data_IF_078010919864
#
_entry.id   IF_078010919864
#
_cell.length_a   1.000
_cell.length_b   1.000
_cell.length_c   1.000
_cell.angle_alpha   90.00
_cell.angle_beta   90.00
_cell.angle_gamma   90.00
#
_symmetry.space_group_name_H-M   'P 1'
#
loop_
_entity.id
_entity.type
_entity.pdbx_description
1 polymer ?
#
# COMPACT_ATOMS: atom_id res chain seq x y z
N UNK A 1 -30.00 -9.96 -29.90
CA UNK A 1 -28.34 -10.01 -29.23
C UNK A 1 -29.01 -11.05 -28.70
N UNK A 2 -28.33 -12.26 -28.22
CA UNK A 2 -28.08 -12.80 -27.46
C UNK A 2 -26.91 -12.86 -26.25
N UNK A 3 -27.59 -13.03 -25.19
CA UNK A 3 -26.75 -12.92 -23.79
C UNK A 3 -26.02 -14.16 -23.65
N UNK A 4 -24.81 -13.54 -23.39
CA UNK A 4 -23.82 -14.73 -23.58
C UNK A 4 -23.16 -14.74 -22.19
N UNK A 5 -23.50 -14.26 -20.72
CA UNK A 5 -23.40 -14.37 -19.94
C UNK A 5 -23.12 -12.84 -19.09
N UNK A 6 -23.48 -12.94 -18.07
CA UNK A 6 -23.39 -11.11 -17.44
C UNK A 6 -22.03 -11.41 -16.19
N UNK A 7 -21.03 -10.50 -15.92
CA UNK A 7 -19.54 -10.45 -14.98
C UNK A 7 -20.37 -10.31 -13.32
N UNK A 8 -20.08 -10.66 -12.63
CA UNK A 8 -20.29 -10.45 -10.97
C UNK A 8 -19.10 -10.25 -10.62
N UNK A 9 -19.40 -8.86 -9.37
CA UNK A 9 -18.95 -8.07 -8.65
C UNK A 9 -18.21 -8.72 -7.63
N UNK A 10 -17.61 -9.01 -6.79
CA UNK A 10 -17.22 -9.33 -5.22
C UNK A 10 -16.60 -8.03 -4.41
N UNK A 11 -17.29 -7.89 -3.86
CA UNK A 11 -16.77 -7.05 -2.51
C UNK A 11 -16.91 -7.55 -1.41
N UNK A 12 -15.49 -7.42 -0.84
CA UNK A 12 -15.33 -7.76 0.20
C UNK A 12 -15.10 -6.66 1.67
N UNK A 13 -16.29 -6.78 2.82
CA UNK A 13 -16.30 -6.13 3.97
C UNK A 13 -14.72 -5.27 4.72
N UNK A 14 -13.48 -6.00 4.15
CA UNK A 14 -12.37 -5.33 4.84
C UNK A 14 -11.28 -5.52 3.04
N UNK A 15 -11.49 -4.75 2.40
CA UNK A 15 -10.51 -4.75 1.72
C UNK A 15 -8.73 -4.40 1.71
N UNK A 16 -8.51 -4.43 2.77
CA UNK A 16 -7.18 -3.99 3.90
C UNK A 16 -7.12 -5.58 4.04
N UNK A 17 -7.60 -6.57 4.60
CA UNK A 17 -7.25 -7.87 4.79
C UNK A 17 -7.25 -8.68 3.71
N UNK A 18 -7.41 -8.50 2.48
CA UNK A 18 -7.01 -8.97 0.99
C UNK A 18 -5.43 -9.15 1.27
N UNK A 19 -5.44 -10.67 0.42
CA UNK A 19 -3.90 -11.01 0.85
C UNK A 19 -3.79 -11.15 -0.80
N UNK A 20 -2.58 -10.07 -0.84
CA UNK A 20 -2.04 -9.83 -2.50
C UNK A 20 -0.96 -10.85 -2.73
N UNK A 21 -1.39 -11.47 -3.83
CA UNK A 21 -0.81 -12.19 -4.50
C UNK A 21 0.36 -12.13 -5.76
N UNK A 22 0.18 -10.66 -5.76
CA UNK A 22 1.30 -9.86 -7.18
C UNK A 22 0.50 -10.00 -8.07
N UNK A 23 1.04 -9.04 -9.10
CA UNK A 23 -0.13 -8.57 -10.31
C UNK A 23 -1.27 -7.54 -10.43
N UNK A 24 -1.39 -7.34 -8.91
CA UNK A 24 -3.14 -6.42 -8.54
C UNK A 24 -3.90 -7.63 -8.42
N UNK A 25 -3.63 -9.08 -8.21
CA UNK A 25 -4.55 -10.41 -8.11
C UNK A 25 -4.14 -10.28 -6.70
N UNK A 26 -5.85 -10.23 -6.07
CA UNK A 26 -6.10 -10.34 -4.43
C UNK A 26 -7.08 -11.52 -4.06
N UNK A 27 -6.76 -12.48 -2.85
CA UNK A 27 -7.30 -13.46 -2.63
C UNK A 27 -7.85 -13.40 -1.20
N UNK A 28 -8.56 -14.01 -0.96
CA UNK A 28 -9.84 -13.70 0.64
C UNK A 28 -8.81 -14.18 1.24
N UNK A 29 -9.34 -13.65 2.45
CA UNK A 29 -8.41 -14.32 3.87
C UNK A 29 -9.30 -14.02 5.06
N UNK A 30 -9.09 -14.84 6.17
CA UNK A 30 -9.92 -14.77 7.42
C UNK A 30 -10.03 -13.24 7.39
N UNK A 31 -8.84 -12.66 7.32
CA UNK A 31 -9.05 -10.98 7.78
C UNK A 31 -10.22 -9.85 6.64
N UNK A 32 -10.30 -10.42 5.32
CA UNK A 32 -11.25 -10.15 4.67
C UNK A 32 -12.68 -10.07 5.00
N UNK A 33 -13.08 -11.02 5.65
CA UNK A 33 -14.58 -11.44 5.62
C UNK A 33 -14.74 -12.25 4.19
N UNK A 34 -16.07 -12.75 4.42
CA UNK A 34 -16.54 -13.44 3.10
C UNK A 34 -16.79 -12.54 2.09
N UNK A 35 -16.93 -12.96 0.61
CA UNK A 35 -17.23 -12.11 -0.65
C UNK A 35 -19.14 -11.95 -0.60
N UNK A 36 -19.29 -11.05 -0.64
CA UNK A 36 -20.28 -10.55 -1.60
C UNK A 36 -20.30 -10.38 -2.68
N UNK A 37 -21.21 -11.34 -3.48
CA UNK A 37 -21.01 -11.24 -4.85
C UNK A 37 -22.52 -10.65 -5.36
N UNK A 38 -22.44 -10.32 -6.32
CA UNK A 38 -23.30 -9.77 -6.84
C UNK A 38 -23.33 -8.45 -8.36
N UNK A 39 -24.04 -8.60 -9.18
CA UNK A 39 -24.36 -7.76 -10.53
C UNK A 39 -24.03 -6.38 -10.42
N UNK A 40 -23.24 -5.77 -11.49
CA UNK A 40 -22.62 -3.95 -11.49
C UNK A 40 -23.90 -3.29 -11.25
N UNK A 41 -23.84 -2.67 -10.64
CA UNK A 41 -24.87 -0.99 -10.73
C UNK A 41 -25.91 -1.67 -9.45
N UNK A 42 -26.29 -3.09 -9.11
CA UNK A 42 -27.25 -3.77 -8.15
C UNK A 42 -26.73 -3.81 -6.81
N UNK A 43 -27.46 -3.91 -5.79
CA UNK A 43 -27.19 -3.65 -4.12
C UNK A 43 -25.79 -3.04 -3.67
N UNK A 44 -25.80 -1.70 -4.05
CA UNK A 44 -24.93 -0.79 -3.46
C UNK A 44 -23.68 -0.99 -4.16
N UNK A 45 -23.41 -2.26 -5.18
CA UNK A 45 -22.19 -2.29 -6.26
C UNK A 45 -21.96 -1.18 -7.17
N UNK A 46 -20.73 -0.72 -7.68
CA UNK A 46 -20.14 -0.16 -8.72
C UNK A 46 -20.88 -0.18 -9.88
N UNK A 47 -20.60 0.76 -10.84
CA UNK A 47 -21.11 0.78 -12.49
C UNK A 47 -20.01 -0.07 -12.94
N UNK A 48 -20.05 -1.34 -14.13
CA UNK A 48 -19.06 -1.63 -15.08
C UNK A 48 -19.05 -0.79 -16.30
N UNK A 49 -17.96 0.35 -16.50
CA UNK A 49 -18.35 1.01 -17.64
C UNK A 49 -17.13 0.54 -18.60
N UNK A 50 -17.10 0.02 -20.05
CA UNK A 50 -16.70 -0.63 -20.71
C UNK A 50 -15.86 0.48 -21.74
N UNK A 51 -14.62 0.15 -22.24
CA UNK A 51 -13.40 0.50 -22.69
C UNK A 51 -12.76 1.86 -21.63
N UNK A 52 -12.76 1.75 -20.66
CA UNK A 52 -12.52 2.43 -19.79
C UNK A 52 -11.70 1.75 -18.73
N UNK A 53 -10.39 2.53 -18.57
CA UNK A 53 -9.41 1.54 -17.57
C UNK A 53 -8.91 2.23 -16.67
N UNK A 54 -9.28 2.25 -15.41
CA UNK A 54 -8.73 2.44 -13.90
C UNK A 54 -7.32 2.85 -14.19
N UNK A 55 -6.88 4.13 -13.65
CA UNK A 55 -5.91 4.52 -13.38
C UNK A 55 -5.16 4.26 -11.87
N UNK A 56 -3.70 4.08 -11.83
CA UNK A 56 -3.42 4.06 -10.14
C UNK A 56 -3.75 5.45 -9.98
N UNK A 57 -4.18 5.13 -8.42
CA UNK A 57 -4.71 6.26 -7.49
C UNK A 57 -3.26 7.18 -6.68
N UNK A 58 -2.11 6.85 -7.18
CA UNK A 58 -1.24 7.32 -6.56
C UNK A 58 -0.35 8.55 -7.43
N UNK A 59 0.14 9.30 -6.54
CA UNK A 59 0.89 10.82 -7.07
C UNK A 59 2.05 10.72 -6.72
N UNK A 60 2.90 10.33 -7.86
CA UNK A 60 4.48 9.89 -8.02
C UNK A 60 5.14 11.07 -7.17
N UNK A 61 4.73 12.41 -7.53
CA UNK A 61 5.63 13.79 -6.78
C UNK A 61 5.29 13.41 -5.28
N UNK A 62 4.08 12.83 -4.86
CA UNK A 62 4.18 13.02 -3.14
C UNK A 62 4.83 11.48 -2.22
N UNK A 63 4.49 10.67 -3.47
CA UNK A 63 5.64 9.36 -2.78
C UNK A 63 6.90 9.41 -3.34
N UNK A 64 7.64 10.18 -4.38
CA UNK A 64 9.14 10.93 -3.93
C UNK A 64 9.44 11.78 -2.80
N UNK A 65 8.57 12.63 -2.18
CA UNK A 65 8.80 13.58 -1.11
C UNK A 65 8.56 12.43 -0.05
N UNK A 66 7.48 11.72 0.29
CA UNK A 66 7.99 10.91 1.33
C UNK A 66 9.13 9.89 1.15
N UNK A 67 9.66 9.27 0.25
CA UNK A 67 10.74 9.02 -0.20
C UNK A 67 12.04 9.07 0.55
N UNK A 68 12.17 10.56 0.15
CA UNK A 68 13.19 12.08 0.27
C UNK A 68 13.41 11.83 1.83
N UNK A 69 12.02 12.00 2.61
CA UNK A 69 11.84 12.36 3.86
C UNK A 69 12.41 11.37 4.63
N UNK A 70 12.11 10.13 4.43
CA UNK A 70 12.21 8.79 4.97
C UNK A 70 13.83 8.72 5.02
N UNK A 71 14.65 9.03 3.51
CA UNK A 71 15.66 8.67 3.54
C UNK A 71 16.94 10.37 4.20
N UNK A 72 16.01 11.10 4.33
CA UNK A 72 16.99 12.54 5.41
C UNK A 72 16.87 12.10 6.83
N UNK A 73 15.30 11.36 7.27
CA UNK A 73 15.35 10.55 8.56
C UNK A 73 16.14 9.54 8.75
N UNK A 74 16.54 8.57 8.12
CA UNK A 74 17.86 7.74 8.23
C UNK A 74 18.83 8.38 8.22
N UNK A 75 19.43 9.37 7.21
CA UNK A 75 20.88 9.95 7.33
C UNK A 75 20.35 10.57 8.47
N UNK A 76 20.36 11.49 8.97
CA UNK A 76 19.85 12.09 10.44
C UNK A 76 20.40 11.08 11.53
N UNK A 77 19.50 10.07 11.77
CA UNK A 77 19.83 9.15 12.64
C UNK A 77 21.41 8.50 12.36
N UNK A 78 21.42 8.02 11.05
CA UNK A 78 22.83 7.68 11.37
C UNK A 78 23.95 9.10 11.57
N UNK A 79 24.09 10.06 11.32
CA UNK A 79 24.74 10.98 11.50
C UNK A 79 24.77 11.34 13.30
N UNK A 80 23.75 10.93 14.12
CA UNK A 80 23.52 10.99 15.18
C UNK A 80 24.32 10.00 15.84
N UNK A 81 24.45 8.84 15.57
CA UNK A 81 24.98 7.75 16.00
C UNK A 81 26.27 8.02 16.10
N UNK A 82 26.79 8.39 14.70
CA UNK A 82 28.41 8.79 14.56
C UNK A 82 28.92 9.68 15.57
N UNK A 83 27.75 10.42 15.92
CA UNK A 83 28.63 12.15 16.51
C UNK A 83 28.50 11.46 17.84
N UNK A 84 27.29 10.53 18.12
CA UNK A 84 27.10 10.27 19.58
C UNK A 84 28.78 8.99 19.85
N UNK A 85 29.15 8.06 18.84
CA UNK A 85 30.10 7.16 19.04
C UNK A 85 31.86 8.24 19.12
N UNK A 86 31.41 9.05 17.97
CA UNK A 86 33.19 10.41 18.73
C UNK A 86 32.99 11.06 19.73
N UNK A 87 31.88 11.40 19.82
CA UNK A 87 31.78 11.93 21.67
C UNK A 87 32.49 10.62 22.66
N UNK A 88 31.89 9.77 22.45
CA UNK A 88 32.43 8.46 23.80
C UNK A 88 33.89 8.17 23.47
N UNK A 89 34.02 8.35 22.20
CA UNK A 89 35.58 8.06 22.36
C UNK A 89 36.48 8.94 22.47
N UNK A 90 36.01 10.00 22.41
CA UNK A 90 37.16 11.47 22.68
C UNK A 90 36.30 11.64 24.54
N UNK A 91 35.40 10.97 24.79
CA UNK A 91 35.56 11.08 26.35
C UNK A 91 36.68 9.81 26.84
N UNK A 92 36.49 8.91 26.07
CA UNK A 92 37.82 8.14 26.96
C UNK A 92 39.25 8.15 26.55
N UNK A 93 39.61 9.06 25.36
CA UNK A 93 40.68 9.31 25.43
C UNK A 93 41.22 10.41 26.65
N UNK A 94 40.90 11.10 26.91
CA UNK A 94 40.27 11.96 27.73
C UNK A 94 40.79 11.22 29.53
N UNK A 95 39.67 10.67 29.72
CA UNK A 95 39.93 9.45 30.88
C UNK A 95 41.42 8.68 31.09
N UNK A 96 42.81 9.03 30.12
CA UNK A 96 43.84 8.23 30.37
C UNK A 96 45.08 9.72 30.79
#
# INVERSE_FOLDING_TARGET
MQEIGQLELARFPNAAGLDARGGNIFAQSPASGTPILATPGLEGMGETAGGYLEMSNVETVDELVKMISAQRAYELNSKTITMADEMLQTINRLKR
#
